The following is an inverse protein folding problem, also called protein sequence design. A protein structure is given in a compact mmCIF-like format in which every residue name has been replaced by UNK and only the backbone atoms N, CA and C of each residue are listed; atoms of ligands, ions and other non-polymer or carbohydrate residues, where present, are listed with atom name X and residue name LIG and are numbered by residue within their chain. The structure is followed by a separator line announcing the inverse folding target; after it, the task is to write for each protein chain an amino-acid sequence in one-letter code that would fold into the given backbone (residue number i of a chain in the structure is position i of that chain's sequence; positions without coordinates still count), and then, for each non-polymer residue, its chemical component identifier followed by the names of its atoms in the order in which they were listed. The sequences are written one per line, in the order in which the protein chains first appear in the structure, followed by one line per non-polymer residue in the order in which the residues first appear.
data_IF_254037306750
#
_entry.id   IF_254037306750
#
_cell.length_a   1.000
_cell.length_b   1.000
_cell.length_c   1.000
_cell.angle_alpha   90.00
_cell.angle_beta   90.00
_cell.angle_gamma   90.00
#
_symmetry.space_group_name_H-M   'P 1'
#
loop_
_entity.id
_entity.type
_entity.pdbx_description
1 polymer ?
#
# COMPACT_ATOMS: atom_id res chain seq x y z
N UNK A 1 -19.65 -6.53 -1.63
CA UNK A 1 -18.70 -7.22 -0.51
C UNK A 1 -18.76 -6.71 0.68
N UNK A 2 -18.30 -7.89 1.76
CA UNK A 2 -18.53 -7.71 3.29
C UNK A 2 -16.75 -6.78 3.82
N UNK A 3 -17.42 -6.00 4.46
CA UNK A 3 -15.93 -5.55 5.18
C UNK A 3 -15.45 -6.73 5.94
N UNK A 4 -14.29 -6.61 6.81
CA UNK A 4 -13.23 -7.40 7.67
C UNK A 4 -12.42 -6.88 7.77
N UNK A 5 -11.38 -7.27 8.89
CA UNK A 5 -10.31 -6.67 9.65
C UNK A 5 -9.18 -8.08 8.76
N UNK A 6 -8.41 -7.05 8.03
CA UNK A 6 -7.43 -7.89 7.41
C UNK A 6 -6.10 -8.67 8.39
N UNK A 7 -5.71 -9.96 8.09
CA UNK A 7 -5.02 -10.84 8.59
C UNK A 7 -3.60 -9.75 8.73
N UNK A 8 -2.70 -10.40 9.86
CA UNK A 8 -1.13 -9.45 9.97
C UNK A 8 -0.58 -10.17 8.87
N UNK A 9 -0.67 -11.33 8.10
CA UNK A 9 0.01 -11.18 7.48
C UNK A 9 0.08 -10.54 5.92
N UNK A 10 -1.19 -10.14 5.91
CA UNK A 10 -0.85 -9.09 4.83
C UNK A 10 -0.70 -8.01 4.77
N UNK A 11 -0.40 -7.25 5.96
CA UNK A 11 0.22 -6.47 6.20
C UNK A 11 1.56 -6.30 6.23
N UNK A 12 2.20 -7.50 6.72
CA UNK A 12 3.40 -8.09 6.74
C UNK A 12 3.77 -7.91 5.70
N UNK A 13 2.93 -8.57 4.21
CA UNK A 13 3.67 -8.73 2.99
C UNK A 13 3.61 -7.34 2.72
N UNK A 14 2.56 -6.32 2.96
CA UNK A 14 2.60 -4.48 2.54
C UNK A 14 3.76 -4.10 3.00
N UNK A 15 4.18 -4.38 4.44
CA UNK A 15 5.18 -3.62 5.11
C UNK A 15 6.42 -4.06 4.44
N UNK A 16 6.74 -5.61 3.88
CA UNK A 16 7.98 -6.13 3.44
C UNK A 16 7.91 -5.55 2.27
N UNK A 17 6.88 -5.76 1.40
CA UNK A 17 6.99 -4.84 -0.21
C UNK A 17 7.76 -3.82 -0.27
N UNK A 18 7.38 -2.86 0.57
CA UNK A 18 7.33 -0.56 0.77
C UNK A 18 8.99 -1.08 1.27
N UNK A 19 9.47 -1.87 2.10
CA UNK A 19 10.81 -2.03 2.46
C UNK A 19 12.07 -2.72 1.57
N UNK A 20 11.76 -4.05 1.19
CA UNK A 20 12.41 -4.99 0.74
C UNK A 20 12.54 -5.51 -0.49
N UNK A 21 11.34 -5.47 -1.00
CA UNK A 21 10.81 -6.12 -2.02
C UNK A 21 10.72 -5.84 -3.63
N UNK A 22 11.24 -5.02 -3.54
CA UNK A 22 10.92 -4.29 -4.74
C UNK A 22 12.48 -3.18 -5.19
N UNK A 23 13.10 -2.84 -6.61
CA UNK A 23 13.91 -2.51 -6.62
C UNK A 23 13.13 -0.88 -6.61
N UNK A 24 14.06 -0.01 -5.76
CA UNK A 24 13.87 1.26 -5.34
C UNK A 24 14.86 2.53 -6.13
N UNK A 25 15.11 3.45 -6.72
CA UNK A 25 16.23 4.13 -7.10
C UNK A 25 16.95 4.88 -6.15
N UNK A 26 16.45 4.96 -4.83
CA UNK A 26 16.80 5.47 -3.74
C UNK A 26 16.33 5.45 -2.50
N UNK A 27 16.47 5.12 -1.46
CA UNK A 27 15.90 5.53 -0.02
C UNK A 27 14.69 4.57 0.36
N UNK A 28 14.18 4.32 1.60
CA UNK A 28 13.68 3.91 2.23
C UNK A 28 11.72 4.62 1.70
N UNK A 29 10.65 4.18 1.61
CA UNK A 29 9.25 4.45 1.48
C UNK A 29 9.11 5.64 1.92
N UNK A 30 8.93 6.65 1.94
CA UNK A 30 8.35 8.10 2.38
C UNK A 30 7.63 8.89 2.02
N UNK A 31 6.42 8.98 3.16
CA UNK A 31 5.50 9.52 2.72
C UNK A 31 4.94 11.23 2.96
N UNK A 32 3.95 12.22 2.21
CA UNK A 32 3.74 13.09 3.18
C UNK A 32 2.41 12.92 3.65
N UNK A 33 1.90 13.32 5.04
CA UNK A 33 1.07 13.63 5.40
C UNK A 33 0.16 14.56 6.40
N UNK A 34 -1.32 15.22 6.11
CA UNK A 34 -1.59 15.85 7.28
C UNK A 34 -1.18 17.19 6.35
N UNK A 35 -1.42 17.25 5.13
CA UNK A 35 -1.53 17.94 3.80
C UNK A 35 -0.71 19.87 4.08
N UNK A 36 0.58 19.66 3.94
CA UNK A 36 1.57 18.44 3.93
C UNK A 36 2.81 18.84 4.64
N UNK A 37 2.42 18.74 5.79
CA UNK A 37 3.26 19.53 7.29
C UNK A 37 3.82 18.21 7.86
N UNK A 38 3.57 16.93 7.60
CA UNK A 38 4.34 15.96 8.08
C UNK A 38 4.84 14.52 6.80
N UNK A 39 5.98 14.09 7.47
CA UNK A 39 6.69 13.42 7.09
C UNK A 39 7.01 11.85 7.83
N UNK A 40 6.83 11.20 7.11
CA UNK A 40 6.76 9.34 7.79
C UNK A 40 7.80 8.77 6.90
N UNK A 41 8.23 7.98 7.31
CA UNK A 41 9.19 6.63 6.50
C UNK A 41 9.23 5.18 7.07
N UNK A 42 9.33 4.30 5.88
CA UNK A 42 9.34 3.03 6.48
C UNK A 42 11.01 2.50 6.72
N UNK A 43 11.03 2.79 7.90
CA UNK A 43 12.72 1.75 8.68
C UNK A 43 12.12 0.45 8.99
N UNK A 44 13.27 -0.32 9.69
CA UNK A 44 13.35 -1.16 10.55
C UNK A 44 12.31 -0.77 11.50
N UNK A 45 12.69 0.30 12.48
CA UNK A 45 12.66 0.76 13.99
C UNK A 45 11.07 1.21 14.00
N UNK A 46 10.51 1.32 12.42
CA UNK A 46 9.01 1.87 12.49
C UNK A 46 7.84 0.95 11.91
N UNK A 47 7.98 -0.60 11.99
CA UNK A 47 7.71 -1.42 11.33
C UNK A 47 6.32 -1.46 11.96
N UNK A 48 6.36 -2.35 13.53
CA UNK A 48 5.45 -2.06 14.21
C UNK A 48 4.23 -0.95 14.28
N UNK A 49 4.85 0.34 13.96
CA UNK A 49 4.06 1.62 14.21
C UNK A 49 3.44 1.70 13.51
N UNK A 50 3.94 1.77 11.87
CA UNK A 50 3.33 1.29 10.63
C UNK A 50 2.26 0.55 10.66
N UNK A 51 2.87 -0.80 10.95
CA UNK A 51 1.65 -2.00 10.80
C UNK A 51 0.66 -1.75 11.55
N UNK A 52 0.95 -1.33 13.01
CA UNK A 52 -0.35 -0.97 14.29
C UNK A 52 -1.53 0.37 13.33
N UNK A 53 -0.70 1.29 12.86
CA UNK A 53 -1.32 2.16 11.80
C UNK A 53 -2.34 1.93 11.09
N UNK A 54 -2.05 0.94 10.18
CA UNK A 54 -2.61 0.22 9.05
C UNK A 54 -3.79 -1.04 9.85
N UNK A 55 -3.57 -1.64 10.79
CA UNK A 55 -4.44 -2.37 11.61
C UNK A 55 -5.56 -1.41 12.15
N UNK A 56 -5.52 -0.33 12.61
CA UNK A 56 -6.25 0.64 13.33
C UNK A 56 -7.25 1.51 12.48
N UNK A 57 -6.49 1.56 11.00
CA UNK A 57 -7.49 1.92 10.03
C UNK A 57 -8.38 1.47 9.12
N UNK A 58 -8.05 -0.07 9.17
CA UNK A 58 -8.83 -1.31 9.05
C UNK A 58 -9.85 -1.34 10.01
N UNK A 59 -9.61 -1.45 10.88
CA UNK A 59 -10.58 -1.30 12.55
C UNK A 59 -11.65 -0.51 12.13
N UNK A 60 -11.17 0.93 12.48
CA UNK A 60 -12.08 1.64 12.06
C UNK A 60 -12.88 1.60 10.79
N UNK A 61 -12.59 1.09 9.71
CA UNK A 61 -13.29 1.14 8.64
C UNK A 61 -14.78 0.02 8.51
N UNK A 62 -14.02 -1.10 9.39
CA UNK A 62 -15.00 -2.43 9.79
C UNK A 62 -16.22 -1.84 10.91
N UNK A 63 -15.29 -1.48 11.91
CA UNK A 63 -16.64 -0.49 12.81
C UNK A 63 -17.29 0.82 12.42
N UNK A 64 -17.01 1.54 11.42
CA UNK A 64 -18.05 1.80 10.73
C UNK A 64 -19.65 1.42 9.95
N UNK A 65 -19.05 0.36 9.21
CA UNK A 65 -19.68 -0.41 8.48
C UNK A 65 -20.82 -1.47 9.27
N UNK A 66 -20.62 -2.04 10.61
CA UNK A 66 -20.61 -2.29 11.65
C UNK A 66 -21.03 -2.31 12.88
N UNK A 67 -21.28 -1.00 13.05
CA UNK A 67 -21.28 0.37 13.93
C UNK A 67 -22.25 -0.44 15.24
N UNK A 68 -23.43 -1.31 14.87
CA UNK A 68 -24.05 -2.42 15.95
C UNK A 68 -23.52 -3.56 16.68
N UNK A 69 -22.38 -3.17 16.17
CA UNK A 69 -21.13 -4.92 16.58
C UNK A 69 -19.65 -4.29 16.24
N UNK A 70 -19.06 -3.38 16.99
CA UNK A 70 -17.80 -3.37 16.41
C UNK A 70 -16.69 -3.98 17.22
N UNK A 71 -16.07 -4.35 16.69
CA UNK A 71 -14.72 -4.96 16.44
C UNK A 71 -14.33 -3.77 18.19
N UNK A 72 -14.02 -4.46 19.36
CA UNK A 72 -14.10 -3.09 20.31
C UNK A 72 -12.46 -3.27 20.61
N UNK A 73 -11.70 -4.07 20.01
CA UNK A 73 -9.99 -4.12 20.27
C UNK A 73 -9.40 -4.77 18.95
N UNK A 74 -9.27 -3.66 18.19
CA UNK A 74 -8.06 -4.49 16.94
C UNK A 74 -6.99 -4.82 17.89
N UNK A 75 -6.43 -5.76 17.46
CA UNK A 75 -5.31 -6.81 17.64
C UNK A 75 -3.84 -6.13 17.86
N UNK A 76 -3.06 -6.66 18.87
CA UNK A 76 -1.64 -5.20 18.95
C UNK A 76 -1.11 -6.32 17.47
N UNK A 77 -0.59 -5.53 16.61
CA UNK A 77 0.46 -5.73 15.87
C UNK A 77 1.78 -5.67 15.99
N UNK A 78 2.50 -6.89 15.56
CA UNK A 78 4.00 -6.98 15.59
C UNK A 78 4.54 -7.37 14.41
N UNK A 79 5.33 -6.89 14.00
CA UNK A 79 5.81 -7.32 12.28
C UNK A 79 6.71 -8.59 12.25
N UNK A 80 6.20 -9.28 11.69
CA UNK A 80 6.87 -10.67 11.44
C UNK A 80 7.56 -10.56 9.95
N UNK A 81 8.27 -11.40 9.72
CA UNK A 81 8.87 -11.62 8.49
C UNK A 81 7.84 -12.21 7.85
N UNK A 82 7.06 -12.01 6.72
CA UNK A 82 6.06 -13.06 5.68
C UNK A 82 6.68 -13.95 5.52
N UNK A 83 5.78 -15.24 5.24
CA UNK A 83 6.11 -16.63 5.43
C UNK A 83 6.55 -16.48 3.76
N UNK A 84 5.86 -15.99 2.82
CA UNK A 84 6.73 -15.74 1.44
C UNK A 84 7.14 -14.13 1.11
N UNK A 85 8.17 -14.64 0.57
CA UNK A 85 8.97 -13.41 0.16
C UNK A 85 9.11 -13.47 -1.51
N UNK A 86 8.23 -13.99 -2.34
CA UNK A 86 8.41 -14.73 -4.16
C UNK A 86 7.30 -13.86 -4.55
N UNK A 87 6.46 -12.53 -3.69
CA UNK A 87 5.15 -12.46 -4.44
C UNK A 87 5.65 -11.31 -5.83
N UNK A 88 5.10 -11.22 -6.70
CA UNK A 88 4.91 -10.45 -7.99
C UNK A 88 4.36 -9.04 -7.26
N UNK A 89 5.14 -8.04 -8.43
CA UNK A 89 4.38 -6.60 -8.06
C UNK A 89 2.92 -6.69 -8.61
N UNK A 90 2.46 -7.26 -9.49
CA UNK A 90 1.13 -7.59 -9.64
C UNK A 90 0.01 -7.80 -8.16
N UNK A 91 0.61 -8.91 -7.36
CA UNK A 91 0.05 -9.56 -6.33
C UNK A 91 0.07 -8.38 -5.65
N UNK A 92 1.27 -7.98 -5.23
CA UNK A 92 1.46 -7.10 -4.15
C UNK A 92 0.03 -5.57 -4.57
N UNK A 93 0.37 -5.25 -5.63
CA UNK A 93 -0.76 -4.02 -5.97
C UNK A 93 -2.45 -4.08 -5.56
N UNK A 94 -2.49 -5.88 -5.84
CA UNK A 94 -3.47 -6.28 -5.42
C UNK A 94 -4.07 -6.49 -4.07
N UNK A 95 -3.11 -7.07 -3.46
CA UNK A 95 -3.02 -7.03 -2.10
C UNK A 95 -3.34 -5.21 -1.49
N UNK A 96 -2.43 -4.85 -2.07
CA UNK A 96 -2.61 -3.09 -1.77
C UNK A 96 -4.48 -2.68 -2.00
N UNK A 97 -4.62 -2.98 -3.09
CA UNK A 97 -5.96 -2.57 -3.62
C UNK A 97 -7.27 -2.63 -2.62
N UNK A 98 -7.04 -4.58 -2.09
CA UNK A 98 -7.74 -5.18 -1.33
C UNK A 98 -8.00 -4.44 0.38
N UNK A 99 -6.79 -4.50 0.62
CA UNK A 99 -6.16 -3.27 2.10
C UNK A 99 -7.61 -1.84 2.10
N UNK A 100 -7.03 -1.15 0.90
CA UNK A 100 -7.36 0.13 0.76
C UNK A 100 -9.34 0.20 0.76
N UNK A 101 -9.56 -0.89 -0.42
CA UNK A 101 -11.17 -1.29 -0.08
C UNK A 101 -11.21 -1.44 1.06
N UNK A 102 -11.01 -2.25 2.57
CA UNK A 102 -11.27 -2.68 3.75
C UNK A 102 -10.91 -1.47 4.70
N UNK A 103 -10.25 -0.76 4.21
CA UNK A 103 -10.22 0.56 5.43
C UNK A 103 -10.72 1.72 4.89
N UNK A 104 -11.37 2.14 3.66
CA UNK A 104 -11.47 3.37 3.17
C UNK A 104 -13.39 3.80 3.32
N UNK A 105 -13.72 3.02 4.40
CA UNK A 105 -14.97 3.40 4.96
C UNK A 105 -15.49 4.53 5.22
N UNK A 106 -14.70 4.81 6.42
CA UNK A 106 -14.71 5.99 7.32
C UNK A 106 -14.12 7.69 6.37
N UNK A 107 -15.36 8.45 6.38
CA UNK A 107 -15.14 9.87 5.66
C UNK A 107 -13.95 10.41 5.36
N UNK A 108 -12.91 10.42 5.85
CA UNK A 108 -11.53 11.28 6.29
C UNK A 108 -10.82 10.08 5.77
N UNK A 109 -11.08 9.19 4.99
CA UNK A 109 -9.96 7.96 4.86
C UNK A 109 -8.83 8.59 3.98
N UNK A 110 -9.36 9.68 3.20
CA UNK A 110 -8.04 10.53 2.02
C UNK A 110 -7.65 10.95 2.63
N UNK A 111 -7.62 11.82 3.71
CA UNK A 111 -6.98 12.82 4.68
C UNK A 111 -5.90 11.75 5.52
N UNK A 112 -6.29 10.85 6.02
CA UNK A 112 -5.20 9.81 6.81
C UNK A 112 -3.63 9.34 6.34
N UNK A 113 -2.88 9.20 7.47
CA UNK A 113 -1.84 9.01 7.17
C UNK A 113 -1.93 7.32 6.84
N UNK A 114 -2.55 6.29 6.51
CA UNK A 114 -2.83 5.31 6.36
C UNK A 114 -2.94 5.38 5.07
N UNK A 115 -3.89 5.68 4.08
CA UNK A 115 -4.25 6.49 3.00
C UNK A 115 -2.72 6.74 1.95
N UNK A 116 -2.34 8.05 2.72
CA UNK A 116 -0.75 8.67 2.39
C UNK A 116 0.35 7.32 2.17
N UNK A 117 0.37 6.56 3.15
CA UNK A 117 1.46 5.34 3.10
C UNK A 117 0.59 4.57 1.95
N UNK A 118 -0.49 4.19 1.80
CA UNK A 118 -0.79 3.34 0.35
C UNK A 118 -0.75 4.05 -0.94
N UNK A 119 -0.99 5.19 -0.79
CA UNK A 119 -0.40 5.77 -2.20
C UNK A 119 1.06 5.57 -2.68
N UNK A 120 1.48 6.44 -1.53
CA UNK A 120 3.14 6.12 -1.86
C UNK A 120 3.59 4.74 -2.00
N UNK A 121 3.25 3.52 -1.33
CA UNK A 121 3.62 2.48 -1.57
C UNK A 121 2.67 1.95 -2.94
N UNK A 122 1.24 2.36 -3.53
CA UNK A 122 1.19 2.37 -4.85
C UNK A 122 1.89 2.98 -5.89
N UNK A 123 2.34 3.96 -5.79
CA UNK A 123 3.75 4.61 -6.64
C UNK A 123 4.61 4.11 -6.94
N UNK A 124 5.45 3.44 -5.87
CA UNK A 124 6.58 2.69 -5.68
C UNK A 124 6.42 1.26 -6.84
N UNK A 125 4.88 1.07 -6.46
CA UNK A 125 5.12 -0.64 -6.75
C UNK A 125 4.37 -0.21 -8.53
N UNK A 126 4.11 0.91 -9.09
CA UNK A 126 3.40 1.17 -10.19
C UNK A 126 5.35 1.10 -11.12
N UNK A 127 6.16 2.20 -10.43
CA UNK A 127 7.60 2.14 -11.14
C UNK A 127 8.37 0.52 -11.01
N UNK A 128 7.50 -0.01 -9.98
CA UNK A 128 9.11 -1.75 -9.99
C UNK A 128 8.40 -2.29 -11.34
N UNK A 129 7.02 -1.49 -12.39
CA UNK A 129 6.62 -2.81 -13.26
C UNK A 129 7.06 -2.86 -14.54
N UNK A 130 7.54 -4.37 -15.09
CA UNK A 130 8.02 -4.20 -16.27
C UNK A 130 7.98 -3.50 -17.22
N UNK A 131 8.46 -2.52 -17.94
CA UNK A 131 8.07 -1.59 -18.83
C UNK A 131 8.09 -0.29 -18.61
N UNK A 132 8.02 0.39 -17.28
CA UNK A 132 7.62 1.35 -16.69
C UNK A 132 8.87 2.26 -17.17
N UNK A 133 9.86 1.70 -16.58
CA UNK A 133 10.93 3.02 -17.13
C UNK A 133 11.29 3.36 -19.16
N UNK A 134 10.89 2.61 -19.69
CA UNK A 134 10.72 2.37 -20.96
C UNK A 134 9.43 2.70 -22.09
N UNK A 135 8.54 3.18 -21.00
CA UNK A 135 6.99 3.76 -21.87
C UNK A 135 7.02 5.16 -21.41
N UNK A 136 6.53 5.50 -22.60
CA UNK A 136 6.80 7.47 -22.80
C UNK A 136 6.35 8.30 -21.42
N UNK A 137 6.82 8.77 -21.20
CA UNK A 137 6.68 9.60 -20.06
C UNK A 137 5.69 10.93 -20.81
N UNK A 138 5.78 11.05 -21.99
CA UNK A 138 4.63 11.51 -22.51
C UNK A 138 3.93 11.38 -23.74
N UNK A 139 2.36 11.17 -23.99
CA UNK A 139 1.73 10.78 -25.08
C UNK A 139 1.64 11.88 -25.84
N UNK A 140 2.44 11.54 -27.09
CA UNK A 140 2.58 12.40 -28.28
C UNK A 140 1.93 11.93 -29.89
N UNK A 141 1.66 12.53 -30.87
CA UNK A 141 1.59 11.93 -32.35
C UNK A 141 2.42 11.05 -32.75
N UNK A 142 3.50 11.05 -32.50
CA UNK A 142 4.68 10.33 -32.52
C UNK A 142 5.04 8.90 -31.48
N UNK A 143 3.86 8.95 -30.43
CA UNK A 143 4.39 8.10 -29.71
C UNK A 143 3.87 6.63 -30.04
N UNK A 144 4.73 5.62 -29.98
CA UNK A 144 4.00 4.59 -30.61
C UNK A 144 4.16 3.29 -29.60
N UNK A 145 2.92 3.19 -29.17
CA UNK A 145 2.65 2.06 -28.13
C UNK A 145 3.14 1.03 -28.04
N UNK A 146 3.72 0.45 -26.49
CA UNK A 146 4.81 -1.04 -27.12
C UNK A 146 4.17 -2.34 -27.01
N UNK A 147 2.90 -1.87 -27.21
CA UNK A 147 2.22 -3.52 -27.61
C UNK A 147 2.72 -3.39 -29.49
N UNK A 148 2.82 -2.93 -30.29
CA UNK A 148 3.54 -2.07 -31.32
C UNK A 148 4.50 -2.53 -31.73
N UNK A 149 5.79 -2.64 -30.98
CA UNK A 149 7.29 -2.94 -31.27
C UNK A 149 7.55 -4.35 -30.95
N UNK A 150 6.40 -5.17 -30.43
CA UNK A 150 6.59 -6.87 -30.25
C UNK A 150 6.69 -7.56 -31.14
N UNK A 151 6.24 -6.86 -32.33
CA UNK A 151 5.90 -7.51 -34.13
C UNK A 151 7.42 -7.31 -34.66
N UNK A 152 8.15 -6.77 -34.81
CA UNK A 152 8.98 -6.11 -35.63
C UNK A 152 10.45 -7.34 -35.40
#
# INVERSE_FOLDING_TARGET
MSAYVVDAEHINVLLWAGRYGFRRPCGNLTWVYDNPTRVNQLTEDSLDKIGQMLVDANTASVNYCYFNNPVHEPYEYHYTRPLHTSWSVVEVLKALQCYEFQACEPQDWQTTQAYAFCRELHTMLAQALPGYDAAPWAITRISVPAAYRRTA
#
